data_IF_580376872413
#
_entry.id   IF_580376872413
#
_cell.length_a   1.000
_cell.length_b   1.000
_cell.length_c   1.000
_cell.angle_alpha   90.00
_cell.angle_beta   90.00
_cell.angle_gamma   90.00
#
_symmetry.space_group_name_H-M   'P 1'
#
loop_
_entity.id
_entity.type
_entity.pdbx_description
1 polymer ?
#
# COMPACT_ATOMS: atom_id res chain seq x y z
N UNK A 1 52.66 7.27 -21.37
CA UNK A 1 53.00 7.56 -19.92
C UNK A 1 51.59 8.54 -19.89
N UNK A 2 50.34 8.27 -19.32
CA UNK A 2 49.57 9.26 -19.32
C UNK A 2 48.03 9.06 -18.92
N UNK A 3 47.49 7.58 -19.12
CA UNK A 3 46.43 7.22 -18.19
C UNK A 3 46.15 6.84 -16.96
N UNK A 4 47.62 6.58 -15.78
CA UNK A 4 47.70 6.12 -14.96
C UNK A 4 46.97 7.04 -13.73
N UNK A 5 47.89 8.58 -14.44
CA UNK A 5 47.52 9.98 -13.58
C UNK A 5 45.76 9.96 -13.03
N UNK A 6 44.81 10.38 -14.63
CA UNK A 6 43.85 10.55 -14.35
C UNK A 6 42.32 9.27 -13.32
N UNK A 7 42.79 8.45 -13.45
CA UNK A 7 42.53 7.36 -12.48
C UNK A 7 42.38 7.82 -11.17
N UNK A 8 43.84 8.02 -10.69
CA UNK A 8 44.09 8.56 -9.57
C UNK A 8 43.40 9.82 -8.65
N UNK A 9 43.33 10.81 -9.57
CA UNK A 9 42.62 12.13 -9.61
C UNK A 9 41.06 12.29 -9.30
N UNK A 10 40.12 11.09 -10.23
CA UNK A 10 38.97 10.88 -9.93
C UNK A 10 38.61 10.06 -8.63
N UNK A 11 39.57 9.35 -7.94
CA UNK A 11 39.05 8.54 -6.76
C UNK A 11 39.30 9.44 -5.36
N UNK A 12 40.42 10.36 -5.62
CA UNK A 12 40.33 11.59 -4.94
C UNK A 12 38.80 12.59 -4.88
N UNK A 13 38.57 12.99 -5.93
CA UNK A 13 37.40 13.43 -5.88
C UNK A 13 36.28 13.32 -5.82
N UNK A 14 36.03 11.61 -6.17
CA UNK A 14 34.97 10.99 -5.10
C UNK A 14 35.22 10.93 -3.34
N UNK A 15 36.18 10.96 -3.28
CA UNK A 15 36.70 10.79 -1.96
C UNK A 15 36.15 11.95 -0.75
N UNK A 16 36.59 13.01 -1.64
CA UNK A 16 36.14 14.60 -0.91
C UNK A 16 34.96 14.79 -0.80
N UNK A 17 33.77 14.18 -1.85
CA UNK A 17 32.59 14.35 -1.69
C UNK A 17 31.73 13.54 -0.92
N UNK A 18 32.38 12.51 -0.33
CA UNK A 18 31.88 11.46 0.73
C UNK A 18 31.64 12.14 2.21
N UNK A 19 32.44 13.59 2.30
CA UNK A 19 32.63 14.01 3.90
C UNK A 19 31.50 14.90 3.57
N UNK A 20 30.85 15.63 2.86
CA UNK A 20 29.74 16.31 2.98
C UNK A 20 28.27 15.90 3.38
N UNK A 21 28.56 14.81 4.79
CA UNK A 21 27.31 14.44 5.15
C UNK A 21 26.70 15.79 5.70
N UNK A 22 25.74 16.70 5.08
CA UNK A 22 24.89 17.72 5.77
C UNK A 22 24.05 16.99 6.81
N UNK A 23 23.91 17.16 7.38
CA UNK A 23 22.95 16.25 8.91
C UNK A 23 21.11 16.12 7.92
N UNK A 24 20.86 15.43 7.31
CA UNK A 24 19.66 15.01 6.37
C UNK A 24 18.68 14.71 8.04
N UNK A 25 17.84 15.76 7.93
CA UNK A 25 16.79 16.06 8.64
C UNK A 25 15.97 14.81 8.62
N UNK A 26 16.15 13.49 8.72
CA UNK A 26 15.42 12.36 8.05
C UNK A 26 14.63 12.10 9.67
N UNK A 27 13.36 12.87 9.55
CA UNK A 27 12.00 12.48 10.09
C UNK A 27 11.84 11.44 9.48
N UNK A 28 12.29 10.20 9.46
CA UNK A 28 11.12 9.26 9.09
C UNK A 28 10.78 9.09 10.50
N UNK A 29 9.29 9.01 10.78
CA UNK A 29 8.64 9.10 12.21
C UNK A 29 8.65 7.61 12.74
N UNK A 30 8.59 6.71 11.44
CA UNK A 30 8.81 5.09 11.53
C UNK A 30 9.51 4.66 9.87
N UNK A 31 9.80 3.86 9.96
CA UNK A 31 10.41 2.49 8.81
C UNK A 31 10.29 1.62 8.60
N UNK A 32 9.26 1.43 7.62
CA UNK A 32 8.96 -0.08 7.88
C UNK A 32 9.89 -1.20 7.21
N UNK A 33 10.26 -2.10 8.09
CA UNK A 33 11.29 -3.19 6.99
C UNK A 33 10.51 -4.49 7.13
N UNK A 34 10.60 -5.11 5.84
CA UNK A 34 9.74 -6.30 5.92
C UNK A 34 10.24 -7.47 6.59
N UNK A 35 9.66 -8.68 6.97
CA UNK A 35 10.21 -9.43 7.93
C UNK A 35 10.57 -10.47 6.65
N UNK A 36 11.75 -11.30 6.72
CA UNK A 36 12.24 -12.45 5.65
C UNK A 36 11.03 -12.80 5.18
N UNK A 37 10.65 -12.76 4.03
CA UNK A 37 9.64 -13.07 3.29
C UNK A 37 9.08 -14.79 3.19
N UNK A 38 8.06 -14.79 3.24
CA UNK A 38 7.73 -16.13 3.08
C UNK A 38 7.56 -16.14 1.78
N UNK A 39 6.82 -17.57 1.21
CA UNK A 39 7.04 -17.36 -0.18
C UNK A 39 5.97 -16.65 -0.84
N UNK A 40 4.74 -15.68 -0.31
CA UNK A 40 3.94 -15.03 -0.35
C UNK A 40 4.00 -13.89 -1.44
N UNK A 41 3.09 -13.15 -1.96
CA UNK A 41 3.21 -12.33 -3.22
C UNK A 41 3.30 -10.77 -2.24
N UNK A 42 4.55 -10.16 -2.62
CA UNK A 42 4.29 -8.69 -1.90
C UNK A 42 3.43 -7.79 -2.71
N UNK A 43 2.89 -7.19 -1.64
CA UNK A 43 1.94 -6.51 -1.96
C UNK A 43 1.98 -5.04 -0.76
N UNK A 44 1.71 -4.42 -0.95
CA UNK A 44 1.42 -3.04 -0.11
C UNK A 44 0.09 -3.24 0.78
N UNK A 45 -0.37 -2.21 2.24
CA UNK A 45 -1.54 -2.74 3.03
C UNK A 45 -2.47 -2.60 2.53
N UNK A 46 -3.22 -1.61 1.77
CA UNK A 46 -4.61 -1.86 0.81
C UNK A 46 -4.43 -2.76 -0.23
N UNK A 47 -3.63 -3.31 -0.70
CA UNK A 47 -3.42 -4.11 -1.76
C UNK A 47 -3.68 -5.87 -0.70
N UNK A 48 -3.43 -5.89 0.29
CA UNK A 48 -3.47 -6.44 1.17
C UNK A 48 -5.49 -6.81 1.78
N UNK A 49 -5.43 -5.81 2.05
CA UNK A 49 -6.75 -5.71 2.80
C UNK A 49 -7.89 -5.63 1.46
N UNK A 50 -7.72 -5.47 0.51
CA UNK A 50 -8.42 -5.68 -0.73
C UNK A 50 -8.11 -7.37 -1.01
N UNK A 51 -7.29 -8.24 -1.24
CA UNK A 51 -7.27 -9.60 -1.01
C UNK A 51 -7.87 -10.31 -0.15
N UNK A 52 -7.83 -9.70 1.60
CA UNK A 52 -8.78 -10.76 1.89
C UNK A 52 -9.86 -10.21 1.69
N UNK A 53 -10.39 -9.27 1.44
CA UNK A 53 -11.69 -8.92 1.21
C UNK A 53 -12.48 -10.14 -0.14
N UNK A 54 -11.47 -9.81 -0.72
CA UNK A 54 -11.85 -10.68 -2.22
C UNK A 54 -11.84 -12.33 -1.75
N UNK A 55 -11.26 -12.80 -0.85
CA UNK A 55 -11.31 -14.11 -0.63
C UNK A 55 -12.11 -14.39 0.12
N UNK A 56 -12.73 -13.16 1.27
CA UNK A 56 -14.10 -13.10 1.83
C UNK A 56 -15.24 -13.48 1.32
N UNK A 57 -15.47 -12.41 0.25
CA UNK A 57 -16.45 -12.36 -0.58
C UNK A 57 -16.16 -13.77 -1.19
N UNK A 58 -15.58 -14.40 -2.10
CA UNK A 58 -15.05 -15.55 -2.81
C UNK A 58 -15.61 -16.94 -2.25
N UNK A 59 -15.40 -16.86 -0.54
CA UNK A 59 -15.35 -18.43 0.20
C UNK A 59 -17.00 -18.07 0.57
N UNK A 60 -17.81 -17.08 1.17
CA UNK A 60 -19.00 -16.86 1.45
C UNK A 60 -20.06 -16.20 0.47
N UNK A 61 -20.95 -16.74 0.14
CA UNK A 61 -21.69 -16.27 -0.85
C UNK A 61 -22.86 -14.80 -0.36
N UNK A 62 -22.71 -15.21 0.90
CA UNK A 62 -23.65 -14.29 2.16
C UNK A 62 -22.75 -13.52 2.52
N UNK A 63 -21.68 -13.06 2.28
CA UNK A 63 -20.94 -11.94 2.70
C UNK A 63 -21.14 -10.94 1.98
N UNK A 64 -21.55 -9.58 2.54
CA UNK A 64 -21.64 -8.40 1.92
C UNK A 64 -20.60 -7.50 2.32
N UNK A 65 -20.37 -6.34 1.64
CA UNK A 65 -19.75 -5.58 1.75
C UNK A 65 -19.87 -3.99 1.53
N UNK A 66 -20.12 -3.39 2.86
CA UNK A 66 -20.88 -1.96 2.53
C UNK A 66 -20.39 -0.87 3.51
N UNK A 67 -20.60 0.20 2.79
CA UNK A 67 -20.13 1.65 3.51
C UNK A 67 -20.02 2.43 2.72
N UNK A 68 -19.59 3.77 2.86
CA UNK A 68 -19.84 5.30 2.34
C UNK A 68 -18.51 4.88 1.37
N UNK A 69 -18.73 5.37 -0.09
CA UNK A 69 -18.04 5.39 -1.07
C UNK A 69 -17.25 3.80 -1.14
N UNK A 70 -17.45 2.77 -0.73
CA UNK A 70 -17.10 1.19 -1.17
C UNK A 70 -17.44 0.95 -2.65
N UNK A 71 -18.61 1.55 -2.75
CA UNK A 71 -18.97 0.70 -4.73
C UNK A 71 -18.08 1.72 -5.72
N UNK A 72 -17.12 2.40 -5.40
CA UNK A 72 -16.17 2.78 -6.63
C UNK A 72 -14.81 2.26 -5.89
N UNK A 73 -14.45 1.65 -5.07
CA UNK A 73 -12.84 1.03 -4.86
C UNK A 73 -12.83 1.84 -3.05
N UNK A 74 -13.52 2.54 -2.48
CA UNK A 74 -13.30 3.28 -1.42
C UNK A 74 -12.17 4.40 -1.58
N UNK A 75 -11.67 5.54 -0.57
CA UNK A 75 -10.86 6.57 -0.48
C UNK A 75 -9.67 6.05 -0.29
N UNK A 76 -9.18 4.78 0.03
CA UNK A 76 -8.18 4.30 0.39
C UNK A 76 -7.62 3.17 -0.59
N UNK A 77 -8.98 3.13 -1.91
CA UNK A 77 -8.82 1.85 -2.79
C UNK A 77 -8.58 0.38 -2.26
N UNK A 78 -9.06 0.16 -1.07
CA UNK A 78 -9.11 -1.18 -0.01
C UNK A 78 -10.30 -2.05 -0.89
N UNK A 79 -11.47 -1.36 -1.81
CA UNK A 79 -12.28 -2.42 -2.51
C UNK A 79 -12.46 -1.95 -3.72
N UNK A 80 -11.27 -1.36 -4.56
CA UNK A 80 -11.20 -1.44 -6.14
C UNK A 80 -11.56 -2.88 -6.90
N UNK A 81 -12.44 -2.77 -7.77
CA UNK A 81 -12.92 -4.15 -8.60
C UNK A 81 -13.59 -5.17 -7.39
N UNK A 82 -13.73 -5.17 -6.64
CA UNK A 82 -14.74 -5.87 -5.64
C UNK A 82 -16.45 -5.99 -6.66
N UNK A 83 -17.10 -4.42 -6.87
CA UNK A 83 -18.09 -4.18 -7.37
C UNK A 83 -18.62 -4.49 -8.57
N UNK A 84 -17.55 -4.57 -9.06
CA UNK A 84 -17.49 -5.45 -10.73
C UNK A 84 -17.15 -6.47 -11.03
N UNK A 85 -16.55 -7.09 -9.92
CA UNK A 85 -16.61 -8.97 -9.83
C UNK A 85 -18.26 -9.72 -9.02
N UNK A 86 -18.48 -8.68 -7.57
CA UNK A 86 -19.30 -9.32 -7.06
C UNK A 86 -21.02 -8.85 -7.39
N UNK A 87 -20.70 -7.97 -8.11
CA UNK A 87 -22.10 -7.59 -8.60
C UNK A 87 -22.56 -6.25 -7.42
N UNK A 88 -23.12 -5.17 -7.93
CA UNK A 88 -23.86 -3.96 -7.01
C UNK A 88 -24.75 -5.01 -5.84
N UNK A 89 -25.48 -5.87 -5.93
CA UNK A 89 -26.39 -6.63 -5.04
C UNK A 89 -25.32 -6.85 -3.82
N UNK A 90 -23.78 -7.27 -3.78
CA UNK A 90 -22.96 -7.31 -2.47
C UNK A 90 -22.03 -6.34 -2.31
N UNK A 91 -21.83 -5.20 -2.93
CA UNK A 91 -20.90 -4.56 -2.69
C UNK A 91 -21.57 -3.08 -2.88
N UNK A 92 -22.20 -2.42 -2.10
CA UNK A 92 -22.95 -1.26 -2.14
C UNK A 92 -22.24 0.01 -1.15
N UNK A 93 -22.92 0.80 -1.50
CA UNK A 93 -23.35 2.41 -0.55
C UNK A 93 -23.94 2.43 0.17
N UNK A 94 -23.83 2.60 1.32
CA UNK A 94 -24.32 3.68 2.54
C UNK A 94 -24.75 5.11 2.08
N UNK A 95 -26.14 5.79 2.82
CA UNK A 95 -26.01 6.80 3.09
C UNK A 95 -24.51 7.47 3.87
N UNK A 96 -24.70 8.22 4.03
CA UNK A 96 -23.70 9.39 5.60
C UNK A 96 -24.25 9.08 6.83
N UNK A 97 -24.32 7.95 7.57
CA UNK A 97 -25.05 7.93 8.54
C UNK A 97 -23.99 6.90 9.15
N UNK A 98 -23.47 6.68 10.22
CA UNK A 98 -22.89 5.86 11.03
C UNK A 98 -22.94 4.86 11.30
N UNK A 99 -24.06 5.62 12.23
CA UNK A 99 -24.90 4.80 13.44
C UNK A 99 -25.87 3.71 12.66
N UNK A 100 -26.30 4.40 11.27
CA UNK A 100 -27.28 3.63 10.48
C UNK A 100 -26.43 2.30 9.89
N UNK A 101 -25.28 2.40 9.30
CA UNK A 101 -24.48 1.68 8.86
C UNK A 101 -24.20 0.32 10.33
N UNK A 102 -23.50 0.80 11.66
CA UNK A 102 -23.98 -0.16 12.41
C UNK A 102 -24.58 -0.75 12.65
N UNK A 103 -26.22 0.05 12.79
CA UNK A 103 -27.14 -0.66 12.80
C UNK A 103 -27.94 -1.87 12.04
N UNK A 104 -27.30 -1.69 10.68
CA UNK A 104 -28.04 -2.22 9.45
C UNK A 104 -26.91 -3.23 9.81
N UNK A 105 -25.92 -3.66 10.02
CA UNK A 105 -24.99 -4.68 10.11
C UNK A 105 -26.04 -5.80 11.26
N UNK A 106 -26.35 -5.33 12.64
CA UNK A 106 -26.79 -6.04 13.25
C UNK A 106 -28.12 -6.39 13.68
#
# INVERSE_FOLDING_TARGET
MNIVSTQLGNSLYNCVRSNLRWPLWTRSHFTYYPTRMGTGKRMNMFNAINNAMDLALDENKSALLFGEDVGFGGVFRCSVNLRDKYGSQRVFNTPLCEQGIAGYVI
#
